data_IF_305408564691
#
_entry.id   IF_305408564691
#
_cell.length_a   1.000
_cell.length_b   1.000
_cell.length_c   1.000
_cell.angle_alpha   90.00
_cell.angle_beta   90.00
_cell.angle_gamma   90.00
#
_symmetry.space_group_name_H-M   'P 1'
#
loop_
_entity.id
_entity.type
_entity.pdbx_description
1 polymer ?
#
# COMPACT_ATOMS: atom_id res chain seq x y z
N UNK A 1 -12.68 -19.65 -21.30
CA UNK A 1 -12.87 -19.21 -19.76
C UNK A 1 -11.50 -19.59 -19.03
N UNK A 2 -10.98 -18.77 -18.84
CA UNK A 2 -9.31 -18.72 -18.58
C UNK A 2 -10.04 -18.23 -16.92
N UNK A 3 -8.85 -19.58 -16.14
CA UNK A 3 -8.81 -19.62 -14.55
C UNK A 3 -8.39 -18.75 -13.72
N UNK A 4 -8.41 -18.63 -12.28
CA UNK A 4 -7.91 -17.55 -11.72
C UNK A 4 -6.71 -17.35 -11.54
N UNK A 5 -5.91 -18.09 -11.72
CA UNK A 5 -4.32 -17.98 -12.71
C UNK A 5 -4.10 -17.34 -13.80
N UNK A 6 -4.90 -17.28 -14.88
CA UNK A 6 -4.74 -16.74 -15.83
C UNK A 6 -5.33 -15.11 -16.00
N UNK A 7 -6.14 -15.02 -15.43
CA UNK A 7 -6.75 -13.94 -15.00
C UNK A 7 -5.24 -12.83 -14.50
N UNK A 8 -4.84 -13.75 -13.09
CA UNK A 8 -3.64 -12.99 -12.36
C UNK A 8 -2.59 -12.69 -13.68
N UNK A 9 -1.99 -13.65 -14.50
CA UNK A 9 -0.70 -13.19 -15.19
C UNK A 9 -1.47 -12.08 -16.31
N UNK A 10 -2.80 -12.13 -16.82
CA UNK A 10 -3.03 -11.36 -17.88
C UNK A 10 -3.12 -9.83 -17.24
N UNK A 11 -3.25 -9.38 -15.84
CA UNK A 11 -3.27 -8.12 -14.89
C UNK A 11 -1.99 -7.94 -15.27
N UNK A 12 -1.02 -8.75 -15.18
CA UNK A 12 0.08 -8.13 -14.43
C UNK A 12 1.01 -7.79 -15.88
N UNK A 13 0.57 -8.40 -17.16
CA UNK A 13 1.41 -8.00 -18.50
C UNK A 13 1.23 -6.60 -18.86
N UNK A 14 -0.35 -5.96 -18.68
CA UNK A 14 -0.34 -5.02 -18.99
C UNK A 14 -0.17 -3.63 -18.20
N UNK A 15 0.46 -4.33 -16.62
CA UNK A 15 0.16 -3.44 -15.22
C UNK A 15 1.53 -2.82 -15.96
N UNK A 16 2.58 -3.85 -16.22
CA UNK A 16 4.11 -3.63 -16.55
C UNK A 16 4.16 -2.54 -17.88
N UNK A 17 3.27 -3.25 -18.75
CA UNK A 17 3.64 -1.86 -20.13
C UNK A 17 3.08 -0.67 -19.71
N UNK A 18 2.05 0.02 -18.73
CA UNK A 18 1.77 0.80 -17.82
C UNK A 18 2.67 1.53 -17.15
N UNK A 19 3.60 0.84 -16.86
CA UNK A 19 5.13 1.09 -15.64
C UNK A 19 5.91 1.97 -17.10
N UNK A 20 6.36 1.26 -17.78
CA UNK A 20 7.49 1.46 -18.86
C UNK A 20 7.22 2.23 -19.32
N UNK A 21 5.97 2.63 -20.20
CA UNK A 21 5.34 3.95 -20.46
C UNK A 21 5.42 4.97 -19.86
N UNK A 22 4.49 4.88 -18.40
CA UNK A 22 4.88 6.10 -16.82
C UNK A 22 6.54 6.33 -16.98
N UNK A 23 7.23 5.22 -16.82
CA UNK A 23 8.71 5.70 -16.03
C UNK A 23 9.69 6.11 -17.27
N UNK A 24 9.29 6.45 -18.83
CA UNK A 24 9.92 6.13 -19.96
C UNK A 24 11.27 5.79 -19.95
N UNK A 25 11.48 4.62 -19.08
CA UNK A 25 12.81 3.60 -19.02
C UNK A 25 12.57 2.22 -20.04
N UNK A 26 13.38 1.95 -20.86
CA UNK A 26 13.51 0.86 -21.21
C UNK A 26 13.96 -0.14 -20.76
N UNK A 27 14.61 0.05 -19.06
CA UNK A 27 14.89 -1.13 -18.27
C UNK A 27 13.84 -1.60 -17.58
N UNK A 28 12.78 -0.82 -17.76
CA UNK A 28 11.56 -1.22 -16.58
C UNK A 28 11.82 -0.80 -15.33
N UNK A 29 10.64 0.00 -15.40
CA UNK A 29 10.06 0.55 -13.84
C UNK A 29 9.65 -0.87 -13.42
N UNK A 30 10.46 -1.28 -12.25
CA UNK A 30 9.43 -2.54 -11.58
C UNK A 30 8.47 -2.20 -11.14
N UNK A 31 7.23 -3.02 -11.44
CA UNK A 31 6.17 -2.76 -10.82
C UNK A 31 5.40 -4.22 -9.64
N UNK A 32 5.20 -3.22 -8.82
CA UNK A 32 4.85 -4.42 -7.64
C UNK A 32 2.94 -4.20 -8.34
N UNK A 33 2.56 -5.32 -8.32
CA UNK A 33 1.20 -5.71 -8.71
C UNK A 33 -0.17 -6.32 -7.60
N UNK A 34 -0.12 -6.02 -6.45
CA UNK A 34 -1.34 -6.47 -5.12
C UNK A 34 -0.68 -6.19 -4.17
N UNK A 35 -1.46 -5.46 -2.86
CA UNK A 35 -0.80 -5.64 -2.05
C UNK A 35 -2.38 -6.05 -1.12
N UNK A 36 -1.92 -7.05 -0.39
CA UNK A 36 -2.72 -8.21 0.32
C UNK A 36 -3.00 -7.26 1.61
N UNK A 37 -4.56 -6.37 1.85
CA UNK A 37 -4.60 -6.09 3.35
C UNK A 37 -6.24 -6.72 3.17
N UNK A 38 -6.73 -7.57 3.94
CA UNK A 38 -7.84 -8.08 3.64
C UNK A 38 -8.35 -7.96 5.27
N UNK A 39 -10.34 -7.33 5.03
CA UNK A 39 -10.05 -7.28 6.02
C UNK A 39 -11.38 -8.30 6.23
N UNK A 40 -11.83 -8.96 7.47
CA UNK A 40 -12.92 -9.63 7.90
C UNK A 40 -13.97 -9.47 7.86
N UNK A 41 -14.80 -8.17 7.33
CA UNK A 41 -15.93 -7.96 7.15
C UNK A 41 -16.34 -7.27 5.73
N UNK A 42 -17.39 -7.67 5.59
CA UNK A 42 -17.95 -7.83 3.97
C UNK A 42 -18.65 -6.27 4.45
N UNK A 43 -18.30 -5.10 3.84
CA UNK A 43 -19.10 -3.90 4.04
C UNK A 43 -19.74 -3.36 2.20
N UNK A 44 -20.61 -3.65 2.53
CA UNK A 44 -21.69 -3.46 1.03
C UNK A 44 -21.89 -1.75 1.35
N UNK A 45 -20.85 -0.95 0.26
CA UNK A 45 -20.99 0.16 0.85
C UNK A 45 -20.47 1.18 -0.60
N UNK A 46 -20.80 2.51 -0.56
CA UNK A 46 -19.82 3.30 -2.02
C UNK A 46 -18.40 3.25 -1.59
N UNK A 47 -18.32 3.35 0.15
CA UNK A 47 -17.30 3.33 0.45
C UNK A 47 -16.21 1.83 0.14
N UNK A 48 -15.55 1.41 -0.79
CA UNK A 48 -14.71 0.60 -0.94
C UNK A 48 -14.11 0.59 0.47
N UNK A 49 -13.87 -0.55 1.24
CA UNK A 49 -13.56 -0.04 2.84
C UNK A 49 -12.53 -0.89 2.73
N UNK A 50 -11.20 -0.81 2.38
CA UNK A 50 -10.02 -2.16 1.99
C UNK A 50 -10.22 -3.41 1.67
N UNK A 51 -11.16 -3.87 1.19
CA UNK A 51 -11.77 -5.01 1.02
C UNK A 51 -11.64 -5.56 -0.14
N UNK A 52 -10.15 -6.48 0.05
CA UNK A 52 -10.07 -7.11 -1.53
C UNK A 52 -8.34 -6.83 -1.66
N UNK A 53 -7.55 -7.34 -2.15
CA UNK A 53 -6.49 -6.79 -3.36
C UNK A 53 -6.94 -5.91 -3.93
N UNK A 54 -5.96 -5.18 -4.32
CA UNK A 54 -6.07 -3.94 -5.76
C UNK A 54 -4.94 -4.18 -5.89
N UNK A 55 -4.72 -3.14 -7.35
CA UNK A 55 -3.56 -3.18 -7.99
C UNK A 55 -3.11 -1.71 -7.40
N UNK A 56 -1.55 -2.10 -7.20
CA UNK A 56 -0.99 -0.69 -6.46
C UNK A 56 0.13 -0.53 -7.19
N UNK A 57 0.70 0.17 -8.21
CA UNK A 57 1.60 0.21 -8.92
C UNK A 57 2.76 1.23 -8.30
N UNK A 58 3.88 0.88 -8.63
CA UNK A 58 5.34 1.59 -8.43
C UNK A 58 6.18 1.83 -9.17
N UNK A 59 6.61 2.96 -9.56
CA UNK A 59 6.94 3.03 -10.74
C UNK A 59 8.11 4.72 -10.14
N UNK A 60 9.45 3.97 -10.64
CA UNK A 60 10.34 5.38 -10.45
C UNK A 60 10.60 5.91 -11.78
N UNK A 61 11.12 7.26 -11.89
CA UNK A 61 10.87 7.72 -13.38
C UNK A 61 12.61 7.95 -14.19
N UNK A 62 12.43 7.75 -15.42
CA UNK A 62 13.51 8.04 -15.91
C UNK A 62 14.08 9.59 -15.82
N UNK A 63 15.33 10.18 -15.89
CA UNK A 63 16.06 11.42 -15.76
C UNK A 63 15.14 12.56 -16.58
N UNK A 64 14.49 13.50 -15.44
CA UNK A 64 13.98 14.77 -16.35
C UNK A 64 12.53 14.61 -17.30
N UNK A 65 12.07 13.09 -16.45
CA UNK A 65 10.31 12.79 -16.29
C UNK A 65 9.91 13.26 -15.32
N UNK A 66 8.27 13.51 -15.28
CA UNK A 66 7.82 13.73 -14.28
C UNK A 66 5.87 13.25 -14.99
N UNK A 67 5.51 12.39 -13.80
CA UNK A 67 4.47 12.20 -13.53
C UNK A 67 3.87 12.64 -13.00
N UNK A 68 2.27 12.37 -12.37
CA UNK A 68 1.61 12.16 -11.38
C UNK A 68 0.78 11.23 -11.42
N UNK A 69 -0.24 10.66 -10.29
CA UNK A 69 -0.52 9.49 -9.56
C UNK A 69 -1.56 9.77 -10.94
N UNK A 70 -2.48 10.87 -10.67
CA UNK A 70 -3.97 10.72 -11.40
C UNK A 70 -3.85 10.46 -12.89
N UNK A 71 -2.52 11.04 -13.83
CA UNK A 71 -2.07 10.78 -15.30
C UNK A 71 -1.57 9.46 -14.89
N UNK A 72 -1.04 8.72 -14.56
CA UNK A 72 -0.54 7.17 -14.55
C UNK A 72 -1.82 6.40 -14.48
N UNK A 73 -3.44 6.97 -13.30
CA UNK A 73 -4.02 5.68 -13.39
C UNK A 73 -5.05 6.37 -14.85
N UNK A 74 -5.45 7.48 -15.12
CA UNK A 74 -5.81 7.49 -16.20
C UNK A 74 -5.15 6.59 -17.67
N UNK A 75 -4.24 6.96 -17.92
CA UNK A 75 -3.16 6.24 -18.49
C UNK A 75 -3.52 4.40 -18.65
N UNK A 76 -3.39 4.11 -17.27
CA UNK A 76 -3.87 2.52 -17.16
C UNK A 76 -4.72 2.25 -17.33
N UNK A 77 -6.22 2.95 -17.15
CA UNK A 77 -7.65 3.27 -17.89
C UNK A 77 -7.71 2.72 -18.94
N UNK A 78 -7.57 3.56 -19.62
CA UNK A 78 -7.03 3.85 -21.35
C UNK A 78 -6.15 2.22 -21.72
N UNK A 79 -5.50 1.41 -21.01
CA UNK A 79 -4.52 0.55 -21.68
C UNK A 79 -4.85 -0.49 -21.60
N UNK A 80 -5.66 -1.14 -20.13
CA UNK A 80 -5.99 -1.73 -19.82
C UNK A 80 -7.76 -2.35 -19.92
N UNK A 81 -7.77 -2.94 -20.34
CA UNK A 81 -9.12 -3.62 -20.76
C UNK A 81 -10.04 -4.56 -19.66
N UNK A 82 -9.49 -4.61 -18.88
CA UNK A 82 -10.40 -5.17 -17.39
C UNK A 82 -10.13 -4.61 -16.08
N UNK A 83 -11.39 -4.08 -15.98
CA UNK A 83 -11.35 -2.96 -15.41
C UNK A 83 -10.76 -3.49 -13.77
N UNK A 84 -11.31 -4.73 -13.14
CA UNK A 84 -10.28 -5.26 -11.78
C UNK A 84 -9.09 -4.94 -12.01
N UNK A 85 -8.29 -5.20 -13.11
CA UNK A 85 -6.57 -4.87 -12.89
C UNK A 85 -6.33 -2.95 -13.06
N UNK A 86 -7.24 -2.24 -12.94
CA UNK A 86 -7.32 -0.96 -12.90
C UNK A 86 -6.44 -0.31 -11.50
N UNK A 87 -5.56 0.28 -11.57
CA UNK A 87 -4.74 0.22 -10.69
C UNK A 87 -5.30 1.87 -9.77
N UNK A 88 -5.44 0.92 -8.43
CA UNK A 88 -6.53 2.64 -7.41
C UNK A 88 -4.89 3.05 -6.61
N UNK A 89 -3.57 2.82 -6.93
CA UNK A 89 -2.85 3.95 -6.83
C UNK A 89 -1.54 3.60 -7.32
N UNK A 90 -0.99 4.73 -7.47
CA UNK A 90 0.28 4.63 -8.63
C UNK A 90 1.50 5.42 -6.86
N UNK A 91 2.58 5.12 -7.21
CA UNK A 91 3.85 5.64 -6.01
C UNK A 91 4.57 5.46 -7.24
N UNK A 92 4.99 6.89 -7.10
CA UNK A 92 6.32 7.69 -7.81
C UNK A 92 7.15 7.46 -6.73
N UNK A 93 8.47 6.91 -6.30
CA UNK A 93 9.46 6.70 -6.04
C UNK A 93 10.58 6.49 -7.05
N UNK A 94 11.94 7.09 -5.83
CA UNK A 94 13.19 7.33 -5.86
C UNK A 94 13.48 6.80 -6.83
N UNK A 95 13.25 5.41 -5.81
CA UNK A 95 14.04 4.14 -6.20
C UNK A 95 13.14 2.66 -5.82
N UNK A 96 13.31 1.81 -6.43
CA UNK A 96 12.60 0.80 -6.17
C UNK A 96 13.41 -0.43 -4.85
N UNK A 97 13.10 -0.96 -4.45
CA UNK A 97 13.67 -2.07 -3.34
C UNK A 97 14.18 -3.01 -4.51
N UNK A 98 15.63 -3.55 -4.56
CA UNK A 98 15.65 -4.82 -4.78
C UNK A 98 16.59 -5.79 -4.27
N UNK A 99 16.31 -6.77 -4.53
CA UNK A 99 17.16 -8.17 -4.17
C UNK A 99 18.66 -7.99 -4.55
N UNK A 100 19.00 -8.67 -3.65
CA UNK A 100 20.68 -8.88 -4.03
C UNK A 100 20.90 -9.34 -5.63
N UNK A 101 19.84 -10.14 -5.92
CA UNK A 101 20.00 -10.57 -7.58
C UNK A 101 19.71 -9.81 -8.26
N UNK A 102 19.55 -7.97 -8.13
CA UNK A 102 18.46 -7.11 -8.54
C UNK A 102 17.46 -7.00 -9.37
N UNK A 103 16.43 -7.93 -8.71
CA UNK A 103 14.94 -7.84 -9.36
C UNK A 103 14.52 -7.46 -8.02
N UNK A 104 13.16 -6.71 -8.44
CA UNK A 104 12.53 -6.51 -7.45
C UNK A 104 11.85 -6.96 -6.36
N UNK A 105 12.25 -6.07 -5.52
CA UNK A 105 12.01 -6.98 -4.14
C UNK A 105 10.51 -6.43 -3.79
N UNK A 106 9.41 -7.27 -4.17
CA UNK A 106 7.99 -7.32 -3.90
C UNK A 106 7.91 -7.32 -2.65
N UNK A 107 8.18 -7.98 -1.68
CA UNK A 107 8.14 -7.77 -0.05
C UNK A 107 8.34 -6.35 0.53
N UNK A 108 9.39 -5.45 0.23
CA UNK A 108 9.14 -4.65 0.37
C UNK A 108 8.35 -3.58 0.09
N UNK A 109 7.92 -3.79 -1.37
CA UNK A 109 7.04 -2.49 -1.79
C UNK A 109 5.65 -3.25 -1.02
N UNK A 110 5.13 -4.76 -0.56
CA UNK A 110 3.71 -4.82 -0.27
C UNK A 110 3.47 -3.97 1.22
N UNK A 111 4.81 -4.19 1.41
CA UNK A 111 4.85 -3.47 2.95
C UNK A 111 4.93 -2.03 3.05
N UNK A 112 5.27 -1.48 2.46
CA UNK A 112 5.19 -0.17 1.38
C UNK A 112 3.92 0.54 1.67
N UNK A 113 3.45 -0.52 0.64
CA UNK A 113 2.20 0.07 0.44
C UNK A 113 0.67 -0.24 1.64
N UNK A 114 1.17 -1.15 2.12
CA UNK A 114 0.68 -1.52 3.23
C UNK A 114 0.50 -0.35 4.78
N UNK A 115 1.67 0.29 4.63
CA UNK A 115 1.99 1.62 5.66
C UNK A 115 1.25 2.51 4.94
N UNK A 116 1.53 2.89 3.97
CA UNK A 116 0.74 3.97 2.76
C UNK A 116 -0.29 4.19 3.52
N UNK A 117 -1.16 2.95 2.94
CA UNK A 117 -2.67 2.73 2.34
C UNK A 117 -3.15 3.05 4.28
N UNK A 118 -2.73 2.08 5.08
CA UNK A 118 -3.06 2.68 6.59
C UNK A 118 -3.03 3.75 7.14
N UNK A 119 -2.20 3.95 7.12
CA UNK A 119 -1.44 5.71 7.17
C UNK A 119 -2.90 6.56 6.71
N UNK A 120 -2.51 6.73 5.65
CA UNK A 120 -4.37 7.49 5.15
C UNK A 120 -5.37 7.15 5.57
N UNK A 121 -5.59 6.00 5.80
CA UNK A 121 -7.07 5.48 6.33
C UNK A 121 -7.04 6.06 7.87
N UNK A 122 -6.24 5.47 8.58
CA UNK A 122 -5.74 5.90 10.27
C UNK A 122 -6.13 7.34 10.02
N UNK A 123 -5.46 7.88 9.68
CA UNK A 123 -5.57 9.50 9.41
C UNK A 123 -6.67 10.37 8.95
N UNK A 124 -7.72 9.88 8.21
CA UNK A 124 -9.08 9.89 7.22
C UNK A 124 -10.23 9.62 8.81
N UNK A 125 -9.92 8.38 9.44
CA UNK A 125 -10.86 7.97 10.09
C UNK A 125 -10.43 8.48 12.00
N UNK A 126 -9.36 8.72 12.38
CA UNK A 126 -9.30 8.85 13.78
C UNK A 126 -9.10 10.53 13.41
N UNK A 127 -8.81 10.63 12.59
CA UNK A 127 -8.11 12.42 12.36
C UNK A 127 -7.47 13.08 13.05
N UNK A 128 -6.39 12.07 13.16
CA UNK A 128 -4.81 12.29 13.86
C UNK A 128 -3.91 11.39 13.32
N UNK A 129 -2.82 12.38 13.21
CA UNK A 129 -1.68 12.14 12.47
C UNK A 129 -0.04 11.92 13.28
N UNK A 130 -0.63 11.55 14.45
CA UNK A 130 0.56 11.27 15.50
C UNK A 130 0.74 9.99 15.85
N UNK A 131 1.08 9.19 14.44
CA UNK A 131 1.25 7.36 15.10
C UNK A 131 2.56 7.15 13.96
N UNK A 132 3.15 6.21 13.69
CA UNK A 132 3.91 6.03 12.74
C UNK A 132 3.59 4.54 12.79
N UNK A 133 3.74 3.76 11.31
CA UNK A 133 3.36 2.49 11.39
C UNK A 133 4.46 2.08 10.70
N UNK A 134 4.86 0.59 11.06
CA UNK A 134 5.47 -0.13 10.40
C UNK A 134 4.86 -1.46 10.18
N UNK A 135 5.45 -2.26 8.46
CA UNK A 135 4.98 -3.15 7.97
C UNK A 135 5.44 -4.32 8.00
N UNK A 136 5.76 -5.30 8.51
CA UNK A 136 6.70 -6.31 7.96
C UNK A 136 5.93 -7.72 7.34
N UNK A 137 6.76 -8.36 5.95
CA UNK A 137 5.64 -9.63 5.48
C UNK A 137 6.46 -10.33 7.18
N UNK A 138 5.69 -11.95 7.73
CA UNK A 138 5.41 -12.52 8.01
C UNK A 138 4.63 -12.70 9.41
N UNK A 139 4.90 -13.70 10.77
CA UNK A 139 4.10 -13.74 11.40
C UNK A 139 3.28 -15.02 11.04
N UNK A 140 2.01 -14.96 12.36
CA UNK A 140 1.25 -16.51 11.98
C UNK A 140 0.30 -16.34 11.03
N UNK A 141 0.00 -14.58 10.74
CA UNK A 141 -1.17 -14.74 9.41
C UNK A 141 -0.06 -14.05 7.90
N UNK A 142 1.05 -14.16 7.73
CA UNK A 142 1.78 -13.79 7.21
C UNK A 142 1.90 -12.44 6.82
N UNK A 143 1.65 -11.48 7.50
CA UNK A 143 1.54 -10.02 7.40
C UNK A 143 1.61 -9.43 8.90
N UNK A 144 2.56 -8.72 9.37
CA UNK A 144 2.68 -8.13 10.60
C UNK A 144 2.47 -6.45 10.78
N UNK A 145 2.02 -6.09 11.51
CA UNK A 145 1.94 -4.20 11.65
C UNK A 145 2.29 -4.08 13.03
N UNK A 146 2.55 -3.02 13.15
CA UNK A 146 3.20 -2.30 14.26
C UNK A 146 3.04 -0.69 14.25
N UNK A 147 1.97 -0.19 14.97
CA UNK A 147 1.43 1.23 14.90
C UNK A 147 2.46 2.02 16.38
N UNK A 148 3.01 2.70 16.28
CA UNK A 148 3.42 3.71 17.64
C UNK A 148 2.36 4.46 17.46
N UNK A 149 1.86 4.98 18.72
CA UNK A 149 1.16 6.50 18.73
C UNK A 149 2.20 7.57 19.65
N UNK A 150 2.26 8.33 19.63
CA UNK A 150 2.86 9.39 20.03
C UNK A 150 1.96 10.65 20.80
N UNK A 151 1.92 10.56 22.26
CA UNK A 151 1.55 11.74 22.73
C UNK A 151 0.03 11.22 23.09
N UNK A 152 -0.49 10.56 22.70
CA UNK A 152 -1.68 10.28 21.88
C UNK A 152 -3.45 10.07 23.18
N UNK A 153 -3.80 10.76 23.00
CA UNK A 153 -5.03 10.39 24.14
C UNK A 153 -5.84 8.83 23.92
N UNK A 154 -5.91 8.29 24.86
CA UNK A 154 -6.59 7.01 25.24
C UNK A 154 -7.52 6.74 23.82
N UNK A 155 -8.55 7.52 24.03
CA UNK A 155 -9.68 7.68 22.95
C UNK A 155 -9.23 7.53 21.43
N UNK A 156 -7.88 7.77 21.27
CA UNK A 156 -7.61 8.07 19.69
C UNK A 156 -7.02 6.43 19.51
N UNK A 157 -6.28 5.93 20.33
CA UNK A 157 -6.09 4.82 20.63
C UNK A 157 -6.91 3.99 20.76
N UNK A 158 -7.80 3.94 21.11
CA UNK A 158 -9.11 2.84 21.25
C UNK A 158 -9.78 3.05 19.61
N UNK A 159 -9.88 4.08 18.68
CA UNK A 159 -10.19 4.31 17.46
C UNK A 159 -9.85 3.45 16.44
N UNK A 160 -7.82 3.83 16.79
CA UNK A 160 -7.06 3.02 15.99
C UNK A 160 -7.12 1.22 16.45
N UNK A 161 -7.15 0.72 17.79
CA UNK A 161 -7.66 -0.37 17.60
C UNK A 161 -8.50 -1.22 17.20
N UNK A 162 -9.89 -0.37 17.41
CA UNK A 162 -10.99 -0.77 16.47
C UNK A 162 -10.62 -0.82 14.71
N UNK A 163 -10.11 -0.18 14.10
CA UNK A 163 -9.98 -0.06 12.95
C UNK A 163 -8.91 -1.58 12.71
N UNK A 164 -7.94 -1.16 13.37
CA UNK A 164 -7.03 -2.69 13.01
C UNK A 164 -7.57 -3.95 13.79
N UNK A 165 -8.62 -4.35 14.47
CA UNK A 165 -8.95 -5.34 14.59
C UNK A 165 -10.11 -5.87 13.38
N UNK A 166 -10.59 -4.96 12.23
CA UNK A 166 -10.74 -5.44 11.26
C UNK A 166 -10.15 -6.03 10.21
N UNK A 167 -8.58 -5.95 10.08
CA UNK A 167 -8.14 -6.56 9.41
C UNK A 167 -7.32 -8.13 9.51
N UNK A 168 -6.98 -8.68 8.62
CA UNK A 168 -6.45 -10.03 8.56
C UNK A 168 -5.30 -10.25 9.15
N UNK A 169 -4.50 -9.41 9.27
CA UNK A 169 -3.25 -9.51 9.52
C UNK A 169 -2.96 -9.19 10.98
N UNK A 170 -1.48 -9.48 11.66
CA UNK A 170 -1.12 -9.55 13.21
C UNK A 170 -0.89 -8.11 13.16
N UNK A 171 -1.30 -7.69 14.97
CA UNK A 171 -0.63 -6.11 14.66
C UNK A 171 -0.73 -5.52 16.18
N UNK A 172 -0.19 -5.01 16.62
CA UNK A 172 0.79 -4.67 17.71
C UNK A 172 0.27 -3.01 17.84
N UNK A 173 0.14 -2.49 18.70
CA UNK A 173 -0.11 -0.90 19.12
C UNK A 173 0.88 -0.42 20.34
N UNK A 174 1.77 0.33 20.67
CA UNK A 174 2.68 0.88 20.93
C UNK A 174 2.94 2.30 21.30
N UNK A 175 2.83 2.74 22.68
CA UNK A 175 2.50 4.01 22.83
C UNK A 175 3.63 4.74 23.26
N UNK A 176 4.35 5.75 22.85
CA UNK A 176 5.59 6.84 23.26
C UNK A 176 4.93 7.84 23.91
N UNK A 177 4.73 7.86 25.31
CA UNK A 177 4.88 8.95 26.09
C UNK A 177 6.15 9.76 26.08
N UNK A 178 6.00 11.10 26.08
CA UNK A 178 7.24 11.69 25.78
C UNK A 178 7.97 11.71 27.06
N UNK A 179 9.01 11.82 27.92
CA UNK A 179 9.50 11.76 29.07
C UNK A 179 9.01 13.00 29.41
N UNK A 180 8.26 13.18 30.65
CA UNK A 180 7.84 14.48 30.91
C UNK A 180 8.86 14.95 31.04
N UNK A 181 9.93 16.30 30.76
CA UNK A 181 10.63 16.95 30.19
C UNK A 181 10.64 17.73 32.30
N UNK A 182 10.48 17.36 32.86
CA UNK A 182 10.60 18.07 34.61
C UNK A 182 11.72 19.47 34.31
N UNK A 183 10.71 21.02 34.18
CA UNK A 183 11.09 22.09 34.49
C UNK A 183 12.27 21.82 35.93
N UNK A 184 13.42 22.65 34.88
CA UNK A 184 14.31 23.47 36.31
C UNK A 184 15.09 24.51 35.60
#
# INVERSE_FOLDING_TARGET
MYGPDAFCNLLVRDVETVCRRVSGSPDGGGCLHSVPIRRTGSRSGPTQSLCGEFPVVYVTLAAGKTAIEAEAIEFAREYIAERPAWPKRVYIVDALPLTELGNVHEPSLRADAAVRLLGRTLAERVQDTSFEIEAKQGGKRGFAVSVTMFGSNGAIVDKVDAELKELLFEYTIQRVTAPVQSAS
#
